data_IF_528052040133
#
_entry.id   IF_528052040133
#
_cell.length_a   1.000
_cell.length_b   1.000
_cell.length_c   1.000
_cell.angle_alpha   90.00
_cell.angle_beta   90.00
_cell.angle_gamma   90.00
#
_symmetry.space_group_name_H-M   'P 1'
#
loop_
_entity.id
_entity.type
_entity.pdbx_description
1 polymer ?
#
# COMPACT_ATOMS: atom_id res chain seq x y z
N UNK A 1 -5.67 2.95 19.12
CA UNK A 1 -4.23 3.56 18.82
C UNK A 1 -5.21 4.68 18.08
N UNK A 2 -5.34 5.88 17.87
CA UNK A 2 -5.48 6.14 16.86
C UNK A 2 -4.40 7.13 16.11
N UNK A 3 -4.35 6.63 14.67
CA UNK A 3 -3.34 7.08 13.89
C UNK A 3 -3.06 8.80 13.63
N UNK A 4 -2.38 9.54 14.45
CA UNK A 4 -2.32 10.91 14.66
C UNK A 4 -1.42 11.23 13.03
N UNK A 5 -0.99 10.77 11.82
CA UNK A 5 0.40 10.97 11.53
C UNK A 5 -0.45 10.52 9.36
N UNK A 6 -1.28 9.98 9.54
CA UNK A 6 -1.57 9.20 7.81
C UNK A 6 -2.01 10.55 7.41
N UNK A 7 -1.20 11.21 6.13
CA UNK A 7 -1.67 11.98 5.18
C UNK A 7 -2.84 11.40 3.86
N UNK A 8 -3.03 12.41 3.17
CA UNK A 8 -4.34 11.78 2.40
C UNK A 8 -3.83 10.95 1.57
N UNK A 9 -2.00 11.37 1.21
CA UNK A 9 -1.34 10.29 -0.08
C UNK A 9 -1.31 9.22 0.53
N UNK A 10 -0.54 8.95 1.93
CA UNK A 10 -0.54 8.08 2.69
C UNK A 10 -2.50 6.93 2.44
N UNK A 11 -2.94 7.66 2.69
CA UNK A 11 -4.16 6.76 2.72
C UNK A 11 -5.01 6.50 1.23
N UNK A 12 -4.62 7.45 0.45
CA UNK A 12 -4.67 6.81 -0.96
C UNK A 12 -3.33 5.53 -1.47
N UNK A 13 -2.79 5.47 -1.39
CA UNK A 13 -1.24 5.05 -1.58
C UNK A 13 -2.22 3.14 -0.90
N UNK A 14 -2.73 3.62 0.51
CA UNK A 14 -3.04 2.11 1.21
C UNK A 14 -4.53 1.98 0.58
N UNK A 15 -5.02 2.80 0.14
CA UNK A 15 -6.13 1.94 -1.03
C UNK A 15 -5.93 1.03 -2.28
N UNK A 16 -5.00 2.26 -3.03
CA UNK A 16 -4.45 1.38 -3.68
C UNK A 16 -3.81 -0.39 -4.08
N UNK A 17 -3.06 -0.21 -2.68
CA UNK A 17 -2.23 -1.64 -2.64
C UNK A 17 -3.47 -2.75 -1.75
N UNK A 18 -4.43 -2.58 -1.52
CA UNK A 18 -5.51 -3.18 -0.47
C UNK A 18 -6.57 -3.58 -2.15
N UNK A 19 -6.56 -2.70 -2.79
CA UNK A 19 -7.43 -3.17 -4.30
C UNK A 19 -6.35 -4.26 -4.92
N UNK A 20 -5.31 -3.86 -5.38
CA UNK A 20 -4.30 -4.68 -6.24
C UNK A 20 -3.26 -4.27 -5.32
N UNK A 21 -2.76 -5.52 -4.45
CA UNK A 21 -0.94 -5.32 -4.04
C UNK A 21 -0.20 -6.00 -4.68
N UNK A 22 -0.29 -6.20 -6.17
CA UNK A 22 0.82 -5.96 -7.14
C UNK A 22 0.90 -4.98 -8.26
N UNK A 23 0.07 -4.03 -8.17
CA UNK A 23 0.59 -2.97 -9.07
C UNK A 23 1.48 -2.01 -8.79
N UNK A 24 2.19 -1.83 -9.86
CA UNK A 24 3.64 -1.27 -10.29
C UNK A 24 3.37 0.24 -9.58
N UNK A 25 4.44 0.11 -8.57
CA UNK A 25 4.84 1.43 -7.62
C UNK A 25 5.35 2.88 -9.37
N UNK A 26 5.47 2.42 -10.29
CA UNK A 26 5.75 3.95 -11.18
C UNK A 26 3.77 4.01 -11.31
N UNK A 27 3.17 3.17 -11.68
CA UNK A 27 1.72 3.72 -11.95
C UNK A 27 1.25 4.25 -10.60
N UNK A 28 1.01 3.57 -9.57
CA UNK A 28 1.03 4.04 -8.65
C UNK A 28 1.72 5.63 -8.33
N UNK A 29 2.71 5.86 -8.43
CA UNK A 29 3.29 7.09 -7.98
C UNK A 29 2.88 8.46 -9.05
N UNK A 30 2.88 7.87 -10.53
CA UNK A 30 2.11 8.98 -11.55
C UNK A 30 0.44 9.56 -10.87
N UNK A 31 -0.06 8.21 -10.59
CA UNK A 31 -1.55 8.43 -9.77
C UNK A 31 -1.73 9.05 -8.47
N UNK A 32 -0.86 8.72 -7.51
CA UNK A 32 -0.43 10.05 -6.46
C UNK A 32 -0.17 11.38 -6.46
N UNK A 33 0.71 11.58 -7.66
CA UNK A 33 1.58 12.73 -7.98
C UNK A 33 3.02 12.82 -7.03
N UNK A 34 3.54 11.60 -7.00
CA UNK A 34 4.96 11.72 -6.63
C UNK A 34 5.74 11.05 -7.29
N UNK A 35 6.93 11.01 -7.24
CA UNK A 35 8.14 10.49 -7.48
C UNK A 35 8.24 8.99 -7.29
N UNK A 36 8.78 8.25 -8.58
CA UNK A 36 8.91 6.89 -7.97
C UNK A 36 9.84 6.33 -6.08
N UNK A 37 10.73 7.64 -6.12
CA UNK A 37 11.46 7.46 -5.06
C UNK A 37 10.71 7.95 -3.83
N UNK A 38 9.73 9.01 -3.63
CA UNK A 38 8.84 9.74 -2.87
C UNK A 38 7.68 8.71 -2.66
N UNK A 39 7.30 7.86 -3.31
CA UNK A 39 6.15 6.75 -3.03
C UNK A 39 6.91 5.70 -2.58
N UNK A 40 8.06 5.24 -3.41
CA UNK A 40 9.30 4.13 -2.38
C UNK A 40 8.92 4.79 -0.63
N UNK A 41 9.73 5.29 -0.22
CA UNK A 41 9.85 6.05 0.86
C UNK A 41 8.26 6.05 1.89
N UNK A 42 7.40 6.58 1.15
CA UNK A 42 5.88 6.46 1.65
C UNK A 42 5.64 5.01 1.99
N UNK A 43 5.64 3.76 1.53
CA UNK A 43 5.42 2.73 1.59
C UNK A 43 6.42 2.06 2.60
N UNK A 44 7.43 2.19 2.74
CA UNK A 44 8.52 1.59 3.40
C UNK A 44 8.81 2.19 5.05
N UNK A 45 7.90 3.69 4.56
CA UNK A 45 7.56 3.90 6.56
C UNK A 45 6.12 3.38 6.62
N UNK A 46 5.28 3.41 5.81
CA UNK A 46 3.65 2.60 6.27
C UNK A 46 4.36 0.94 6.66
N UNK A 47 5.43 0.29 6.19
CA UNK A 47 5.65 -0.67 6.15
C UNK A 47 6.70 -0.99 7.57
N UNK A 48 7.25 0.29 7.50
CA UNK A 48 7.62 0.14 9.31
C UNK A 48 7.49 0.62 10.69
N UNK A 49 6.24 1.12 10.43
CA UNK A 49 5.39 1.76 11.07
C UNK A 49 4.31 0.64 11.57
N UNK A 50 4.32 -0.40 10.95
CA UNK A 50 3.41 -1.57 11.44
C UNK A 50 1.68 -1.21 10.85
N UNK A 51 2.10 -0.30 9.69
CA UNK A 51 0.67 0.21 9.13
C UNK A 51 -0.01 -0.77 7.60
N UNK A 52 1.44 -1.51 7.16
CA UNK A 52 1.07 -2.02 6.33
C UNK A 52 1.74 -3.51 7.22
N UNK A 53 1.28 -4.19 7.62
CA UNK A 53 1.81 -5.46 8.58
C UNK A 53 2.36 -6.75 7.07
N UNK A 54 1.70 -6.41 6.14
CA UNK A 54 2.29 -7.72 5.54
C UNK A 54 1.24 -7.70 3.75
N UNK A 55 1.83 -8.30 3.17
CA UNK A 55 1.10 -8.97 1.79
C UNK A 55 0.49 -9.77 1.85
N UNK A 56 -0.42 -10.48 1.42
CA UNK A 56 -0.99 -11.74 1.47
C UNK A 56 -2.09 -12.12 0.20
N UNK A 57 -2.41 -12.79 -0.35
CA UNK A 57 -3.16 -13.63 -1.74
C UNK A 57 -4.54 -13.77 -0.96
N UNK A 58 -5.49 -13.77 -1.77
CA UNK A 58 -7.26 -14.46 -0.87
C UNK A 58 -6.87 -15.89 -1.90
N UNK A 59 -7.14 -16.63 -1.32
CA UNK A 59 -7.02 -18.08 -1.49
C UNK A 59 -8.60 -18.34 -1.92
N UNK A 60 -8.95 -18.95 -2.80
CA UNK A 60 -10.79 -19.43 -2.78
C UNK A 60 -10.57 -21.24 -2.11
N UNK A 61 -11.19 -21.39 -1.02
CA UNK A 61 -10.83 -22.46 0.15
C UNK A 61 -11.36 -23.69 -0.85
N UNK A 62 -12.81 -23.25 -1.43
CA UNK A 62 -13.48 -24.45 -2.74
C UNK A 62 -12.65 -24.74 -3.60
N UNK A 63 -11.27 -24.20 -4.05
CA UNK A 63 -10.45 -24.88 -4.99
C UNK A 63 -9.01 -25.39 -4.86
N UNK A 64 -8.82 -25.39 -3.17
CA UNK A 64 -7.36 -25.97 -2.66
C UNK A 64 -7.65 -26.92 -1.60
N UNK A 65 -8.79 -27.02 -1.28
CA UNK A 65 -9.35 -28.38 -0.65
C UNK A 65 -10.14 -28.75 0.54
#
# INVERSE_FOLDING_TARGET
>A
MFIEKLDGVDMKILKMLVEDGRVKLSEMAEEVGLSHSGLRRRVKALEEEDVIEGYTTKVDPERVG
#
